data_IF_476956614895
#
_entry.id   IF_476956614895
#
_cell.length_a   1.000
_cell.length_b   1.000
_cell.length_c   1.000
_cell.angle_alpha   90.00
_cell.angle_beta   90.00
_cell.angle_gamma   90.00
#
_symmetry.space_group_name_H-M   'P 1'
#
loop_
_entity.id
_entity.type
_entity.pdbx_description
1 polymer ?
#
# COMPACT_ATOMS: atom_id res chain seq x y z
N UNK A 1 -5.70 -14.85 5.92
CA UNK A 1 -7.23 -14.44 5.65
C UNK A 1 -7.52 -13.95 4.25
N UNK A 2 -8.66 -13.56 4.08
CA UNK A 2 -8.81 -13.07 2.61
C UNK A 2 -8.44 -11.66 2.34
N UNK A 3 -7.98 -11.47 0.77
CA UNK A 3 -7.81 -10.21 0.41
C UNK A 3 -9.14 -9.02 0.50
N UNK A 4 -10.13 -9.81 0.33
CA UNK A 4 -11.18 -8.58 0.24
C UNK A 4 -11.18 -8.52 2.11
N UNK A 5 -10.87 -9.40 2.64
CA UNK A 5 -11.22 -9.00 4.16
C UNK A 5 -10.43 -8.08 4.42
N UNK A 6 -9.28 -8.58 4.13
CA UNK A 6 -7.80 -7.42 4.51
C UNK A 6 -8.00 -5.85 4.03
N UNK A 7 -8.38 -5.86 3.31
CA UNK A 7 -8.84 -4.50 2.06
C UNK A 7 -9.93 -3.63 3.28
N UNK A 8 -10.96 -4.41 3.16
CA UNK A 8 -12.07 -3.56 4.67
C UNK A 8 -11.39 -3.29 5.25
N UNK A 9 -10.32 -4.22 6.36
CA UNK A 9 -9.54 -4.15 7.71
C UNK A 9 -9.09 -2.65 7.59
N UNK A 10 -7.89 -2.89 6.86
CA UNK A 10 -6.90 -1.41 6.53
C UNK A 10 -7.78 -0.66 6.01
N UNK A 11 -8.75 -0.64 4.91
CA UNK A 11 -9.54 0.81 4.67
C UNK A 11 -10.23 1.27 6.25
N UNK A 12 -10.96 0.25 7.14
CA UNK A 12 -11.27 0.50 8.25
C UNK A 12 -10.51 1.68 8.62
N UNK A 13 -9.01 0.60 9.14
CA UNK A 13 -8.10 1.65 9.73
C UNK A 13 -7.46 2.81 9.74
N UNK A 14 -7.00 3.07 8.07
CA UNK A 14 -7.22 4.45 7.28
C UNK A 14 -8.15 5.62 7.39
N UNK A 15 -9.11 5.26 7.81
CA UNK A 15 -10.44 5.96 7.53
C UNK A 15 -9.79 7.47 8.58
N UNK A 16 -9.84 8.50 7.69
CA UNK A 16 -9.19 9.85 8.47
C UNK A 16 -7.64 10.25 7.28
N UNK A 17 -6.91 9.25 6.49
CA UNK A 17 -5.87 9.38 5.61
C UNK A 17 -6.42 9.78 4.17
N UNK A 18 -6.10 10.53 3.48
CA UNK A 18 -6.26 10.85 2.19
C UNK A 18 -5.86 9.49 1.34
N UNK A 19 -7.49 8.98 0.58
CA UNK A 19 -6.85 8.16 -0.11
C UNK A 19 -7.47 6.54 0.74
N UNK A 20 -7.42 6.14 1.63
CA UNK A 20 -7.91 5.66 2.83
C UNK A 20 -7.85 3.94 1.84
N UNK A 21 -8.61 3.89 0.88
CA UNK A 21 -8.91 2.51 0.41
C UNK A 21 -7.96 1.91 -0.75
N UNK A 22 -7.52 3.65 -1.67
CA UNK A 22 -6.44 3.17 -2.67
C UNK A 22 -4.60 3.07 -1.74
N UNK A 23 -4.74 3.06 -0.63
CA UNK A 23 -3.70 2.88 -0.16
C UNK A 23 -3.83 1.77 0.35
N UNK A 24 -4.95 0.93 1.10
CA UNK A 24 -4.90 -0.18 1.22
C UNK A 24 -4.25 -0.94 -0.13
N UNK A 25 -5.07 -1.08 -0.93
CA UNK A 25 -4.72 -1.79 -2.30
C UNK A 25 -3.34 -1.78 -2.67
N UNK A 26 -2.47 -0.53 -2.51
CA UNK A 26 -1.29 -0.47 -2.76
C UNK A 26 -0.36 -1.08 -2.11
N UNK A 27 -0.56 -1.41 -0.88
CA UNK A 27 0.25 -1.68 0.37
C UNK A 27 -0.13 -3.49 0.17
N UNK A 28 -1.29 -3.57 -0.03
CA UNK A 28 -1.36 -5.16 -0.70
C UNK A 28 -1.09 -6.37 -2.18
N UNK A 29 -1.11 -5.22 -3.47
CA UNK A 29 -0.02 -5.28 -4.15
C UNK A 29 1.07 -5.17 -4.01
N UNK A 30 2.10 -4.11 -3.22
CA UNK A 30 3.61 -4.44 -3.10
C UNK A 30 3.67 -5.91 -2.30
N UNK A 31 3.32 -6.14 -1.25
CA UNK A 31 3.65 -7.21 -0.30
C UNK A 31 3.44 -8.27 -1.08
N UNK A 32 2.20 -8.85 -2.44
CA UNK A 32 1.91 -9.94 -3.07
C UNK A 32 2.62 -10.11 -4.16
N UNK A 33 3.31 -9.10 -4.64
CA UNK A 33 3.87 -8.82 -6.23
C UNK A 33 2.65 -8.94 -7.06
N UNK A 34 1.64 -8.35 -6.74
CA UNK A 34 0.68 -8.48 -7.95
C UNK A 34 0.08 -7.19 -8.66
N UNK A 35 -1.07 -7.24 -9.24
CA UNK A 35 -1.83 -5.61 -9.68
C UNK A 35 -2.99 -5.54 -9.22
N UNK A 36 -3.71 -4.54 -9.44
CA UNK A 36 -4.89 -4.06 -8.44
C UNK A 36 -6.08 -4.67 -9.69
N UNK A 37 -5.36 -5.12 -10.96
CA UNK A 37 -6.92 -6.22 -11.65
C UNK A 37 -6.75 -7.37 -11.36
N UNK A 38 -5.58 -8.10 -10.63
CA UNK A 38 -5.55 -9.01 -10.07
C UNK A 38 -6.30 -8.91 -8.77
N UNK A 39 -6.12 -8.34 -8.05
CA UNK A 39 -6.78 -8.26 -6.56
C UNK A 39 -8.75 -7.83 -6.73
N UNK A 40 -9.26 -7.44 -7.40
CA UNK A 40 -9.92 -7.13 -8.40
C UNK A 40 -10.48 -8.61 -8.59
N UNK A 41 -10.18 -9.12 -10.09
CA UNK A 41 -10.47 -10.55 -10.51
C UNK A 41 -10.18 -11.66 -9.42
N UNK A 42 -9.75 -11.56 -8.21
CA UNK A 42 -9.47 -12.40 -7.15
C UNK A 42 -9.33 -12.38 -5.95
N UNK A 43 -10.42 -11.44 -5.46
CA UNK A 43 -10.73 -11.07 -3.83
C UNK A 43 -10.91 -11.77 -2.97
N UNK A 44 -11.36 -13.24 -3.38
CA UNK A 44 -11.31 -14.06 -2.25
C UNK A 44 -10.29 -15.29 -2.29
N UNK A 45 -8.60 -14.52 -2.67
CA UNK A 45 -7.81 -15.70 -2.89
C UNK A 45 -7.25 -14.80 -1.27
N UNK A 46 -6.40 -15.92 -0.68
CA UNK A 46 -5.88 -15.71 0.48
C UNK A 46 -4.68 -15.17 0.74
N UNK A 47 -4.31 -14.15 1.62
CA UNK A 47 -2.95 -13.70 1.66
C UNK A 47 -2.29 -14.68 2.57
N UNK A 48 -0.95 -15.08 2.34
CA UNK A 48 -0.40 -15.69 3.09
C UNK A 48 0.32 -15.35 4.16
N UNK A 49 0.37 -16.05 5.24
CA UNK A 49 0.77 -15.64 6.77
C UNK A 49 2.05 -14.53 6.82
N UNK A 50 2.86 -14.82 6.34
CA UNK A 50 4.12 -14.29 5.78
C UNK A 50 3.90 -12.31 5.45
N UNK A 51 3.11 -12.53 4.48
CA UNK A 51 2.49 -11.27 3.81
C UNK A 51 1.19 -10.48 4.69
N UNK A 52 0.82 -11.34 5.51
CA UNK A 52 0.03 -10.52 6.81
C UNK A 52 0.62 -9.61 7.49
N UNK A 53 2.01 -10.33 8.27
CA UNK A 53 2.84 -9.96 8.70
C UNK A 53 3.35 -8.59 8.47
N UNK A 54 3.64 -8.69 7.41
CA UNK A 54 4.82 -7.62 6.35
C UNK A 54 3.37 -6.52 6.02
N UNK A 55 2.22 -6.83 6.34
CA UNK A 55 1.27 -6.00 5.88
C UNK A 55 0.73 -4.92 7.04
N UNK A 56 1.01 -6.18 8.27
CA UNK A 56 0.59 -5.10 9.42
C UNK A 56 1.65 -3.96 9.97
N UNK A 57 3.13 -4.71 9.76
CA UNK A 57 3.75 -3.53 9.94
C UNK A 57 3.99 -2.42 9.01
N UNK A 58 3.37 -2.88 7.46
CA UNK A 58 3.41 -1.20 6.87
C UNK A 58 2.34 -0.22 7.00
N UNK A 59 1.25 -1.13 7.37
CA UNK A 59 -0.58 -0.51 8.08
C UNK A 59 0.34 0.16 9.42
N UNK A 60 1.10 -0.07 10.35
CA UNK A 60 1.20 0.04 11.31
C UNK A 60 2.29 1.54 11.09
N UNK A 61 3.34 1.58 10.00
CA UNK A 61 3.56 2.59 9.80
C UNK A 61 3.21 3.77 9.01
N UNK A 62 2.44 3.56 8.28
CA UNK A 62 1.11 4.42 7.62
C UNK A 62 0.28 4.93 8.79
N UNK A 63 -0.47 4.21 9.72
CA UNK A 63 -1.15 4.98 10.64
C UNK A 63 -0.52 5.98 11.30
N UNK A 64 0.94 6.00 11.36
CA UNK A 64 1.88 6.41 12.39
C UNK A 64 2.27 7.76 11.65
N UNK A 65 1.88 8.37 10.23
CA UNK A 65 1.96 9.20 9.73
C UNK A 65 2.92 9.03 8.64
N UNK A 66 3.72 8.16 8.29
CA UNK A 66 4.97 7.71 7.27
C UNK A 66 4.04 7.70 5.69
N UNK A 67 4.95 8.35 5.20
CA UNK A 67 4.50 8.69 3.90
C UNK A 67 4.15 7.11 3.03
N UNK A 68 3.14 7.20 2.28
CA UNK A 68 3.12 5.92 1.54
C UNK A 68 3.99 5.45 0.52
N UNK A 69 4.65 6.41 -0.80
CA UNK A 69 5.96 6.33 -1.06
C UNK A 69 7.30 5.98 -0.24
N UNK A 70 7.22 5.80 0.65
CA UNK A 70 8.72 5.63 1.89
C UNK A 70 8.44 3.79 2.19
N UNK A 71 7.08 3.72 2.36
CA UNK A 71 6.79 2.44 2.37
C UNK A 71 6.79 1.16 1.31
N UNK A 72 6.54 1.37 0.45
CA UNK A 72 5.97 1.04 -0.83
C UNK A 72 7.45 0.94 -1.27
N UNK A 73 8.20 1.48 -0.97
CA UNK A 73 9.68 1.53 -1.80
C UNK A 73 10.12 2.29 -3.25
N UNK A 74 9.03 2.91 -3.60
CA UNK A 74 8.65 3.51 -5.16
C UNK A 74 7.45 4.64 -5.21
N UNK A 75 7.70 5.07 -6.41
CA UNK A 75 6.54 6.32 -6.02
C UNK A 75 6.69 6.52 -8.07
N UNK A 76 5.45 6.99 -8.36
CA UNK A 76 4.87 7.26 -10.00
C UNK A 76 5.51 8.89 -10.13
N UNK A 77 5.83 9.32 -10.94
CA UNK A 77 6.21 10.66 -10.95
C UNK A 77 6.22 10.83 -12.16
N UNK A 78 5.76 11.48 -13.13
CA UNK A 78 5.40 12.22 -14.49
C UNK A 78 5.56 10.71 -15.64
N UNK A 79 4.30 9.05 -14.82
CA UNK A 79 4.21 8.08 -15.73
C UNK A 79 5.56 7.66 -15.52
N UNK A 80 6.30 7.62 -14.99
CA UNK A 80 7.96 7.02 -14.21
C UNK A 80 7.99 6.74 -12.93
N UNK A 81 8.26 4.94 -12.94
CA UNK A 81 8.24 4.71 -11.35
C UNK A 81 9.66 5.13 -10.97
N UNK A 82 9.64 5.65 -10.15
CA UNK A 82 11.29 6.13 -9.37
C UNK A 82 10.91 4.95 -8.32
N UNK A 83 12.53 4.66 -7.50
CA UNK A 83 12.57 4.04 -6.55
C UNK A 83 12.43 4.86 -5.68
N UNK A 84 12.17 5.14 -4.41
CA UNK A 84 12.48 6.30 -3.23
C UNK A 84 12.78 4.84 -1.87
N UNK A 85 14.10 5.90 -0.97
CA UNK A 85 14.65 5.13 0.27
C UNK A 85 13.55 6.80 1.01
N UNK A 86 13.64 6.46 2.74
CA UNK A 86 13.68 7.62 3.74
C UNK A 86 14.85 8.31 3.13
N UNK A 87 15.86 8.33 2.70
CA UNK A 87 16.78 9.20 2.84
C UNK A 87 16.34 10.13 1.35
N UNK A 88 15.44 9.94 0.05
CA UNK A 88 14.86 10.52 -0.83
C UNK A 88 14.22 11.56 -0.51
N UNK A 89 14.08 12.62 -0.90
CA UNK A 89 12.91 13.81 -1.13
C UNK A 89 12.23 13.19 -1.84
N UNK A 90 11.08 13.17 -1.57
CA UNK A 90 9.79 13.11 -2.06
C UNK A 90 9.03 14.14 -3.23
N UNK A 91 9.49 14.29 -4.30
CA UNK A 91 9.43 14.79 -5.67
C UNK A 91 7.98 15.76 -5.16
N UNK A 92 7.80 16.85 -5.01
CA UNK A 92 5.96 17.82 -4.86
C UNK A 92 6.03 18.07 -6.07
N UNK A 93 5.04 17.78 -6.87
CA UNK A 93 4.09 18.53 -8.38
C UNK A 93 4.58 20.22 -8.30
N UNK A 94 5.51 20.86 -7.53
CA UNK A 94 5.39 22.24 -7.56
C UNK A 94 7.10 22.74 -7.89
N UNK A 95 7.55 22.04 -8.36
CA UNK A 95 9.22 21.78 -8.99
C UNK A 95 9.33 21.44 -10.13
#
# INVERSE_FOLDING_TARGET
MTRRRWLEQAGRALRGTEASRRTAELLLCAVLDTTRVALIAHPDREVPPEAEERLAELLARRLAGEPLAYLLGWREFYGRSFEVDAATLIPRPET
#
